data_IF_064847008048
#
_entry.id   IF_064847008048
#
_cell.length_a   1.000
_cell.length_b   1.000
_cell.length_c   1.000
_cell.angle_alpha   90.00
_cell.angle_beta   90.00
_cell.angle_gamma   90.00
#
_symmetry.space_group_name_H-M   'P 1'
#
loop_
_entity.id
_entity.type
_entity.pdbx_description
1 polymer ?
#
# COMPACT_ATOMS: atom_id res chain seq x y z
N UNK A 1 21.54 -38.38 -45.23
CA UNK A 1 23.23 -37.52 -44.93
C UNK A 1 21.70 -36.93 -43.87
N UNK A 2 21.98 -37.52 -42.80
CA UNK A 2 21.52 -36.81 -41.53
C UNK A 2 21.09 -35.20 -40.76
N UNK A 3 19.89 -35.29 -40.60
CA UNK A 3 19.19 -33.76 -39.87
C UNK A 3 20.01 -34.06 -38.29
N UNK A 4 20.89 -32.75 -37.76
CA UNK A 4 21.30 -32.67 -36.72
C UNK A 4 20.80 -31.26 -36.52
N UNK A 5 19.88 -31.59 -35.61
CA UNK A 5 19.10 -30.17 -34.52
C UNK A 5 20.16 -30.13 -33.17
N UNK A 6 20.45 -28.88 -33.14
CA UNK A 6 21.35 -29.24 -31.87
C UNK A 6 20.39 -28.37 -30.65
N UNK A 7 19.64 -29.05 -29.74
CA UNK A 7 19.05 -28.28 -29.14
C UNK A 7 19.33 -27.32 -28.21
N UNK A 8 19.12 -25.73 -28.01
CA UNK A 8 19.25 -25.10 -27.22
C UNK A 8 18.70 -25.44 -25.48
N UNK A 9 18.85 -25.49 -24.53
CA UNK A 9 18.54 -26.06 -23.37
C UNK A 9 17.54 -24.82 -23.16
N UNK A 10 16.74 -25.20 -23.34
CA UNK A 10 15.13 -24.43 -23.17
C UNK A 10 15.02 -24.30 -21.28
N UNK A 11 16.15 -23.31 -20.95
CA UNK A 11 16.11 -22.96 -19.23
C UNK A 11 14.79 -22.11 -18.95
N UNK A 12 13.66 -22.26 -19.32
CA UNK A 12 12.67 -21.71 -19.00
C UNK A 12 12.50 -21.84 -17.21
N UNK A 13 13.23 -21.15 -16.42
CA UNK A 13 13.44 -20.48 -15.33
C UNK A 13 12.47 -19.43 -15.59
N UNK A 14 11.10 -19.14 -15.62
CA UNK A 14 9.91 -17.95 -15.61
C UNK A 14 11.24 -16.90 -14.32
N UNK A 15 12.01 -16.21 -14.52
CA UNK A 15 12.54 -15.17 -13.49
C UNK A 15 11.92 -13.68 -13.50
N UNK A 16 10.57 -13.95 -12.91
CA UNK A 16 9.69 -12.47 -13.03
C UNK A 16 10.41 -11.57 -12.17
N UNK A 17 11.35 -11.10 -13.29
CA UNK A 17 12.14 -10.05 -12.93
C UNK A 17 11.33 -8.87 -13.89
N UNK A 18 11.32 -7.85 -13.04
CA UNK A 18 10.41 -6.67 -13.05
C UNK A 18 11.35 -5.26 -13.90
N UNK A 19 11.54 -4.78 -14.44
CA UNK A 19 12.16 -3.80 -15.00
C UNK A 19 11.50 -2.46 -14.96
N UNK A 20 11.56 -1.44 -14.05
CA UNK A 20 11.25 -0.43 -14.30
C UNK A 20 12.45 0.62 -14.82
N UNK A 21 11.41 1.59 -15.42
CA UNK A 21 12.67 2.68 -15.96
C UNK A 21 12.08 4.28 -15.72
N UNK A 22 12.64 5.33 -14.91
CA UNK A 22 12.47 6.53 -14.98
C UNK A 22 13.33 7.60 -15.79
N UNK A 23 12.91 8.90 -15.91
CA UNK A 23 14.07 10.01 -16.19
C UNK A 23 13.91 10.76 -15.50
N UNK A 24 15.09 11.55 -14.87
CA UNK A 24 15.14 13.21 -14.06
C UNK A 24 15.89 14.02 -14.63
N UNK A 25 15.20 15.44 -15.63
CA UNK A 25 16.21 15.96 -15.68
C UNK A 25 16.88 15.74 -17.43
N UNK A 26 16.45 14.74 -18.16
CA UNK A 26 17.01 14.13 -19.36
C UNK A 26 17.88 12.91 -18.50
N UNK A 27 18.04 12.65 -17.81
CA UNK A 27 18.76 11.48 -17.81
C UNK A 27 18.37 10.05 -17.30
N UNK A 28 18.47 8.86 -18.04
CA UNK A 28 17.64 7.77 -17.32
C UNK A 28 18.35 7.14 -16.81
N UNK A 29 17.25 6.30 -15.91
CA UNK A 29 17.37 5.35 -14.60
C UNK A 29 16.73 3.79 -15.09
N UNK A 30 17.22 3.16 -15.21
CA UNK A 30 16.51 1.56 -14.75
C UNK A 30 16.77 0.65 -13.51
N UNK A 31 15.90 -0.27 -13.09
CA UNK A 31 15.85 -0.53 -12.19
C UNK A 31 15.59 -1.94 -12.60
N UNK A 32 16.16 -3.32 -12.57
CA UNK A 32 15.92 -4.90 -12.59
C UNK A 32 15.22 -5.40 -11.38
N UNK A 33 14.59 -5.53 -11.36
CA UNK A 33 14.19 -6.16 -9.85
C UNK A 33 13.94 -7.93 -10.12
N UNK A 34 15.00 -8.37 -9.46
CA UNK A 34 14.75 -9.78 -9.20
C UNK A 34 14.17 -10.17 -7.99
N UNK A 35 13.89 -11.50 -7.85
CA UNK A 35 13.23 -12.20 -6.85
C UNK A 35 14.16 -12.21 -5.34
N UNK A 36 15.29 -11.49 -5.33
CA UNK A 36 16.47 -12.07 -4.08
C UNK A 36 17.19 -10.76 -4.41
N UNK A 37 17.79 -9.80 -5.59
CA UNK A 37 18.48 -8.94 -5.66
C UNK A 37 17.80 -7.92 -6.84
N UNK A 38 18.07 -6.69 -6.82
CA UNK A 38 17.74 -5.48 -7.64
C UNK A 38 19.09 -4.95 -8.54
N UNK A 39 19.20 -4.47 -9.54
CA UNK A 39 20.15 -3.93 -10.43
C UNK A 39 19.55 -2.47 -11.04
N UNK A 40 20.03 -1.56 -10.28
CA UNK A 40 20.26 -0.11 -10.84
C UNK A 40 20.84 0.43 -11.68
N UNK A 41 21.03 0.35 -13.26
CA UNK A 41 21.92 0.96 -14.21
C UNK A 41 21.72 2.47 -14.12
N UNK A 42 22.61 3.48 -13.67
CA UNK A 42 22.75 4.88 -13.99
C UNK A 42 22.84 4.97 -14.95
N UNK A 43 22.60 6.31 -15.84
CA UNK A 43 23.02 6.92 -16.74
C UNK A 43 24.34 7.25 -17.39
N UNK A 44 25.68 7.43 -16.51
CA UNK A 44 26.72 7.28 -16.66
C UNK A 44 27.22 5.52 -17.52
N UNK A 45 26.33 4.80 -17.29
CA UNK A 45 26.82 3.24 -17.21
C UNK A 45 27.17 2.80 -15.93
N UNK A 46 27.32 3.06 -14.90
CA UNK A 46 27.82 2.44 -13.34
C UNK A 46 26.22 1.66 -13.35
N UNK A 47 26.35 0.58 -12.43
CA UNK A 47 25.95 -0.14 -11.98
C UNK A 47 25.53 -0.64 -10.56
N UNK A 48 25.02 -0.35 -10.10
CA UNK A 48 24.76 -0.76 -8.42
C UNK A 48 23.63 -2.12 -8.27
N UNK A 49 24.66 -3.37 -7.39
CA UNK A 49 23.65 -4.59 -7.08
C UNK A 49 23.58 -4.41 -6.15
N UNK A 50 22.27 -4.24 -5.62
CA UNK A 50 22.34 -4.52 -3.87
C UNK A 50 21.35 -6.19 -4.23
N UNK A 51 21.15 -6.50 -3.09
CA UNK A 51 20.48 -7.66 -1.95
C UNK A 51 18.89 -6.60 -2.16
N UNK A 52 17.54 -7.31 -1.94
CA UNK A 52 16.86 -6.77 -2.06
C UNK A 52 16.49 -6.27 -0.68
N UNK A 53 16.99 -6.75 0.30
CA UNK A 53 17.57 -6.26 2.16
C UNK A 53 17.88 -4.88 2.03
N UNK A 54 19.26 -5.05 1.25
CA UNK A 54 20.02 -3.80 1.27
C UNK A 54 18.96 -2.67 0.44
N UNK A 55 18.27 -2.73 -0.88
CA UNK A 55 17.43 -1.93 -1.21
C UNK A 55 16.49 -1.25 -0.37
N UNK A 56 16.07 -2.49 0.43
CA UNK A 56 14.98 -2.22 1.42
C UNK A 56 15.83 -1.13 2.91
N UNK A 57 17.07 -1.33 2.93
CA UNK A 57 17.32 -0.78 3.82
C UNK A 57 17.70 0.93 3.54
N UNK A 58 18.68 0.97 2.13
CA UNK A 58 18.71 2.09 1.31
C UNK A 58 17.32 3.05 1.06
N UNK A 59 16.12 2.38 0.69
CA UNK A 59 15.03 3.11 0.71
C UNK A 59 14.40 3.52 2.15
N UNK A 60 14.82 3.04 3.48
CA UNK A 60 14.17 3.59 4.66
C UNK A 60 15.33 4.49 5.07
N UNK A 61 16.73 4.82 4.85
CA UNK A 61 17.26 6.04 4.85
C UNK A 61 17.33 7.02 4.20
N UNK A 62 17.13 6.61 3.11
CA UNK A 62 16.49 7.89 2.56
C UNK A 62 15.23 9.06 2.71
N UNK A 63 14.59 7.61 2.98
CA UNK A 63 13.14 8.60 3.73
C UNK A 63 13.14 9.23 4.71
N UNK A 64 14.31 9.05 5.84
CA UNK A 64 14.55 9.54 7.00
C UNK A 64 15.25 10.83 6.77
N UNK A 65 15.73 11.28 5.57
CA UNK A 65 16.75 12.55 5.28
C UNK A 65 15.98 13.28 4.51
N UNK A 66 14.94 12.73 3.44
CA UNK A 66 14.05 13.17 2.46
C UNK A 66 13.17 12.90 2.62
N UNK A 67 12.29 14.28 3.12
CA UNK A 67 10.39 14.35 3.39
C UNK A 67 10.09 14.44 2.00
N UNK A 68 9.53 12.76 1.38
CA UNK A 68 9.22 12.97 -0.06
C UNK A 68 7.78 12.78 0.53
N UNK A 69 6.88 13.33 -0.15
CA UNK A 69 5.14 13.09 -0.36
C UNK A 69 5.52 11.71 -0.60
N UNK A 70 4.35 11.26 -0.05
CA UNK A 70 4.13 9.55 0.00
C UNK A 70 3.81 8.92 -1.07
N UNK A 71 4.46 8.37 -2.03
CA UNK A 71 3.89 8.06 -3.33
C UNK A 71 2.54 6.65 -2.84
N UNK A 72 1.77 6.80 -3.47
CA UNK A 72 0.91 5.58 -3.42
C UNK A 72 1.34 4.24 -4.17
N UNK A 73 2.26 3.64 -3.67
CA UNK A 73 3.41 2.37 -4.23
C UNK A 73 1.84 1.26 -4.11
N UNK A 74 1.23 1.06 -5.33
CA UNK A 74 0.59 -0.46 -4.88
C UNK A 74 1.78 -1.20 -4.75
N UNK A 75 0.94 -2.70 -3.25
CA UNK A 75 1.81 -2.97 -3.37
C UNK A 75 1.54 -4.47 -3.84
N UNK A 76 2.32 -4.98 -4.86
CA UNK A 76 2.90 -6.70 -4.53
C UNK A 76 2.96 -7.28 -3.53
N UNK A 77 1.53 -8.30 -3.57
CA UNK A 77 0.74 -8.98 -2.43
C UNK A 77 2.40 -9.35 -1.77
N UNK A 78 2.80 -9.63 -0.16
CA UNK A 78 3.20 -10.54 0.50
C UNK A 78 3.17 -9.71 2.05
N UNK A 79 2.24 -11.25 3.00
CA UNK A 79 2.23 -10.96 4.17
C UNK A 79 1.74 -10.24 5.22
N UNK A 80 0.17 -10.44 5.47
CA UNK A 80 -0.54 -9.98 6.31
C UNK A 80 -0.24 -10.05 7.72
N UNK A 81 0.13 -8.79 8.24
CA UNK A 81 -0.40 -8.44 9.51
C UNK A 81 -2.03 -8.30 10.09
N UNK A 82 -2.31 -9.15 10.84
CA UNK A 82 -3.57 -9.37 11.24
C UNK A 82 -4.60 -8.28 11.55
N UNK A 83 -4.35 -7.11 10.58
CA UNK A 83 -5.65 -6.16 10.36
C UNK A 83 -6.76 -6.56 9.48
N UNK A 84 -7.58 -7.07 9.02
CA UNK A 84 -8.19 -7.59 8.37
C UNK A 84 -8.92 -6.33 7.50
N UNK A 85 -8.97 -6.13 6.57
CA UNK A 85 -8.49 -4.93 5.60
C UNK A 85 -10.14 -4.93 5.09
N UNK A 86 -11.34 -4.36 5.94
CA UNK A 86 -12.61 -4.44 5.16
C UNK A 86 -12.72 -4.60 3.61
N UNK A 87 -13.42 -4.76 3.24
CA UNK A 87 -13.27 -4.97 1.41
C UNK A 87 -13.80 -3.22 0.94
N UNK A 88 -14.46 -2.52 1.73
CA UNK A 88 -14.65 -1.59 1.08
C UNK A 88 -13.49 -0.38 1.15
N UNK A 89 -12.58 -0.76 1.56
CA UNK A 89 -11.25 -0.06 2.13
C UNK A 89 -10.87 1.00 0.59
N UNK A 90 -11.65 1.89 0.35
CA UNK A 90 -10.44 2.79 -0.68
C UNK A 90 -11.62 3.12 -1.54
N UNK A 91 -12.63 2.29 -1.63
CA UNK A 91 -14.18 2.63 -2.49
C UNK A 91 -14.43 4.15 -2.23
N UNK A 92 -15.38 4.55 -2.75
CA UNK A 92 -15.65 6.28 -2.93
C UNK A 92 -17.07 6.15 -1.48
N UNK A 93 -17.07 7.07 -0.83
CA UNK A 93 -18.15 6.88 -0.19
C UNK A 93 -19.20 7.73 -0.73
N UNK A 94 -20.26 7.31 -0.78
CA UNK A 94 -21.85 8.18 -1.19
C UNK A 94 -22.65 8.84 -0.09
N UNK A 95 -22.81 9.87 -0.77
CA UNK A 95 -24.03 10.67 0.17
C UNK A 95 -25.40 9.57 1.00
N UNK A 96 -25.58 8.77 0.26
CA UNK A 96 -26.26 7.87 1.33
C UNK A 96 -25.67 6.92 2.31
N UNK A 97 -24.36 6.45 2.76
CA UNK A 97 -23.60 6.06 3.06
C UNK A 97 -23.23 7.11 3.98
N UNK A 98 -22.95 8.29 3.68
CA UNK A 98 -22.77 9.30 4.87
C UNK A 98 -24.05 9.51 5.77
N UNK A 99 -24.93 9.67 5.06
CA UNK A 99 -26.06 9.74 5.78
C UNK A 99 -26.54 8.93 7.09
N UNK A 100 -26.26 7.45 6.25
CA UNK A 100 -26.58 6.11 7.06
C UNK A 100 -25.48 6.38 8.60
N UNK A 101 -24.65 6.69 7.97
CA UNK A 101 -22.98 6.56 9.03
C UNK A 101 -23.50 7.22 10.23
N UNK A 102 -23.56 9.10 9.79
CA UNK A 102 -23.62 9.74 10.40
C UNK A 102 -25.18 9.29 11.72
N UNK A 103 -26.47 8.87 11.26
CA UNK A 103 -27.43 8.15 12.06
C UNK A 103 -27.17 7.46 12.40
N UNK A 104 -26.49 6.53 12.33
CA UNK A 104 -26.09 5.24 13.24
C UNK A 104 -25.19 5.64 14.38
N UNK A 105 -24.02 6.46 14.12
CA UNK A 105 -23.32 7.26 15.28
C UNK A 105 -23.91 7.85 16.37
N UNK A 106 -24.98 9.00 15.39
CA UNK A 106 -25.95 9.64 16.16
C UNK A 106 -26.83 8.55 17.17
N UNK A 107 -27.11 7.60 16.86
CA UNK A 107 -28.29 6.67 18.18
C UNK A 107 -27.39 5.64 18.51
N UNK A 108 -25.81 6.46 18.66
CA UNK A 108 -25.24 5.18 19.44
C UNK A 108 -24.06 4.19 19.33
N UNK A 109 -24.23 3.93 18.08
CA UNK A 109 -23.53 2.75 17.45
C UNK A 109 -22.02 2.69 17.89
N UNK A 110 -21.31 1.75 18.01
CA UNK A 110 -20.28 1.41 18.20
C UNK A 110 -18.96 2.04 17.08
N UNK A 111 -18.46 2.09 16.92
CA UNK A 111 -17.18 1.44 15.95
C UNK A 111 -17.01 0.29 15.32
N UNK A 112 -16.88 -0.91 15.99
CA UNK A 112 -17.26 -2.24 15.70
C UNK A 112 -17.96 -2.38 15.05
N UNK A 113 -19.36 -1.82 14.98
CA UNK A 113 -20.54 -1.74 14.64
C UNK A 113 -20.68 -0.99 13.15
N UNK A 114 -20.06 -0.18 13.07
CA UNK A 114 -19.99 0.60 12.30
C UNK A 114 -18.72 -0.26 11.05
N UNK A 115 -17.80 -0.71 11.53
CA UNK A 115 -17.07 -1.23 10.79
C UNK A 115 -17.16 -2.47 10.02
N UNK A 116 -18.01 -3.02 10.58
CA UNK A 116 -19.32 -4.09 10.26
C UNK A 116 -20.01 -4.22 9.31
N UNK A 117 -20.63 -2.55 9.52
CA UNK A 117 -21.59 -2.41 8.93
C UNK A 117 -21.52 -1.71 7.46
N UNK A 118 -20.56 -0.80 6.86
CA UNK A 118 -19.90 -0.37 6.00
C UNK A 118 -18.90 -1.25 5.29
N UNK A 119 -18.25 -2.58 6.12
CA UNK A 119 -16.90 -3.35 6.17
C UNK A 119 -15.97 -2.65 5.13
N UNK A 120 -15.83 -2.23 6.63
CA UNK A 120 -14.34 -0.65 6.57
C UNK A 120 -13.86 -0.80 7.92
N UNK A 121 -12.30 -0.61 7.78
CA UNK A 121 -11.53 -0.59 9.23
C UNK A 121 -12.25 0.71 10.20
N UNK A 122 -11.53 0.46 10.99
CA UNK A 122 -11.79 1.96 11.94
C UNK A 122 -11.04 3.19 11.48
N UNK A 123 -9.90 3.09 11.11
CA UNK A 123 -9.55 4.12 10.19
C UNK A 123 -10.13 5.15 9.49
N UNK A 124 -10.51 4.23 8.55
CA UNK A 124 -12.10 4.48 7.83
C UNK A 124 -12.83 5.57 8.23
N UNK A 125 -14.00 4.85 9.28
CA UNK A 125 -14.36 5.30 9.74
C UNK A 125 -14.43 6.41 10.38
N UNK A 126 -13.43 6.32 11.49
CA UNK A 126 -13.44 7.21 12.30
C UNK A 126 -12.55 8.61 11.21
N UNK A 127 -12.00 8.54 10.01
CA UNK A 127 -11.86 9.60 9.07
C UNK A 127 -13.07 9.99 8.97
N UNK A 128 -13.76 9.32 8.46
CA UNK A 128 -14.85 10.11 7.71
C UNK A 128 -15.65 10.10 8.66
N UNK A 129 -16.17 10.35 9.63
CA UNK A 129 -16.71 10.83 11.01
C UNK A 129 -16.38 12.28 10.98
N UNK A 130 -15.20 12.54 11.32
CA UNK A 130 -14.43 13.62 11.21
C UNK A 130 -14.77 14.47 9.96
N UNK A 131 -14.75 13.88 9.08
CA UNK A 131 -15.29 14.72 7.97
C UNK A 131 -16.22 15.37 7.72
N UNK A 132 -17.41 14.33 8.07
CA UNK A 132 -18.75 14.91 8.48
C UNK A 132 -18.77 14.99 9.47
N UNK A 133 -17.90 15.85 10.23
CA UNK A 133 -17.96 16.97 11.24
C UNK A 133 -19.18 16.06 12.65
N UNK A 134 -18.57 14.98 12.80
CA UNK A 134 -19.10 14.51 14.28
C UNK A 134 -18.77 14.16 15.13
N UNK A 135 -17.25 14.77 14.80
CA UNK A 135 -16.45 15.19 16.45
C UNK A 135 -15.37 16.25 15.53
N UNK A 136 -14.03 16.69 16.78
CA UNK A 136 -13.19 17.49 15.90
C UNK A 136 -11.94 16.57 15.52
N UNK A 137 -12.09 15.68 16.28
CA UNK A 137 -10.58 15.00 15.50
C UNK A 137 -11.07 13.14 15.61
N UNK A 138 -10.20 12.75 15.08
CA UNK A 138 -10.31 10.89 15.39
C UNK A 138 -10.61 10.36 17.16
N UNK A 139 -9.63 11.00 18.12
CA UNK A 139 -8.95 10.41 19.01
C UNK A 139 -10.68 11.53 19.74
N UNK A 140 -11.58 12.16 19.46
CA UNK A 140 -12.84 12.29 20.24
C UNK A 140 -14.25 11.43 19.84
N UNK A 141 -13.52 10.58 18.58
CA UNK A 141 -14.34 9.46 17.98
C UNK A 141 -14.08 8.14 18.90
N UNK A 142 -12.62 8.22 19.19
CA UNK A 142 -12.28 6.84 19.91
C UNK A 142 -12.95 6.93 21.47
N UNK A 143 -12.65 7.87 22.38
CA UNK A 143 -13.10 8.23 23.39
C UNK A 143 -14.67 7.97 23.73
N UNK A 144 -15.15 8.72 22.63
CA UNK A 144 -16.96 8.58 22.91
C UNK A 144 -16.61 7.08 22.34
N UNK A 145 -16.47 6.48 21.22
CA UNK A 145 -16.92 4.90 21.04
C UNK A 145 -16.51 3.92 22.26
N UNK A 146 -15.55 4.19 23.70
CA UNK A 146 -15.20 4.26 24.58
C UNK A 146 -16.32 3.70 25.72
N UNK A 147 -16.81 5.45 25.70
CA UNK A 147 -17.75 5.47 26.62
C UNK A 147 -18.88 4.69 26.06
N UNK A 148 -19.41 4.32 24.73
CA UNK A 148 -20.55 3.88 24.27
C UNK A 148 -20.21 2.28 24.58
N UNK A 149 -19.20 1.60 24.99
CA UNK A 149 -18.93 0.45 24.78
C UNK A 149 -18.78 0.02 26.56
N UNK A 150 -18.54 0.80 27.03
CA UNK A 150 -18.84 0.67 28.67
C UNK A 150 -19.42 0.85 29.50
N UNK A 151 -21.11 1.89 28.98
CA UNK A 151 -22.53 2.32 29.54
C UNK A 151 -23.28 1.15 28.81
#
# INVERSE_FOLDING_TARGET
MAVEQAHSPDGSASNDSHTLTWSVDGSRFELQVGSDAARLCLPDGQLIDLTNREWAGLANAIGMVVKTPKQVTKPVARKQSTQEKGINTGVRWTEGDDADLLQRWSNGATLSELMTRFDRNEGGITSRLVKLKAAPTREDIRVENERRREG
#
